data_IF_078298914272
#
_entry.id   IF_078298914272
#
_cell.length_a   1.000
_cell.length_b   1.000
_cell.length_c   1.000
_cell.angle_alpha   90.00
_cell.angle_beta   90.00
_cell.angle_gamma   90.00
#
_symmetry.space_group_name_H-M   'P 1'
#
loop_
_entity.id
_entity.type
_entity.pdbx_description
1 polymer ?
2 non-polymer ?
3 non-polymer ?
4 water ?
#
# COMPACT_ATOMS: atom_id res chain seq x y z
N UNK A 2 -15.68 5.24 9.58
CA UNK A 2 -16.55 4.22 8.93
C UNK A 2 -15.80 3.70 7.72
N UNK A 3 -16.22 2.57 7.17
CA UNK A 3 -15.61 2.02 5.96
C UNK A 3 -15.73 2.99 4.78
N UNK A 4 -16.83 3.72 4.70
CA UNK A 4 -17.03 4.69 3.61
C UNK A 4 -16.00 5.84 3.65
N UNK A 5 -15.70 6.34 4.85
CA UNK A 5 -14.65 7.34 5.06
C UNK A 5 -13.30 6.76 4.61
N UNK A 6 -13.02 5.51 4.98
CA UNK A 6 -11.76 4.89 4.59
C UNK A 6 -11.69 4.69 3.07
N UNK A 7 -12.74 4.10 2.49
CA UNK A 7 -12.85 3.84 1.04
C UNK A 7 -12.77 5.14 0.26
N UNK A 8 -13.47 6.16 0.72
CA UNK A 8 -13.45 7.45 0.02
C UNK A 8 -12.04 8.08 0.03
N UNK A 9 -11.37 7.93 1.18
CA UNK A 9 -9.98 8.38 1.35
C UNK A 9 -9.07 7.69 0.32
N UNK A 10 -9.16 6.36 0.26
CA UNK A 10 -8.41 5.54 -0.69
C UNK A 10 -8.69 5.90 -2.14
N UNK A 11 -9.96 6.14 -2.47
CA UNK A 11 -10.31 6.59 -3.82
C UNK A 11 -9.62 7.89 -4.15
N UNK A 12 -9.52 8.77 -3.16
CA UNK A 12 -8.90 10.09 -3.35
C UNK A 12 -7.41 9.95 -3.74
N UNK A 13 -6.72 9.06 -3.02
CA UNK A 13 -5.31 8.76 -3.28
C UNK A 13 -5.16 8.08 -4.63
N UNK A 14 -6.02 7.11 -4.92
CA UNK A 14 -5.99 6.48 -6.25
C UNK A 14 -6.10 7.55 -7.34
N UNK A 15 -7.01 8.51 -7.18
CA UNK A 15 -7.34 9.45 -8.27
C UNK A 15 -6.20 10.42 -8.48
N UNK A 16 -5.48 10.72 -7.40
CA UNK A 16 -4.27 11.55 -7.49
C UNK A 16 -3.11 10.81 -8.14
N UNK A 17 -2.96 9.51 -7.88
CA UNK A 17 -1.81 8.80 -8.40
C UNK A 17 -2.02 8.11 -9.74
N UNK A 18 -3.15 7.41 -9.89
CA UNK A 18 -3.37 6.58 -11.08
C UNK A 18 -3.19 7.32 -12.43
N UNK A 19 -3.69 8.55 -12.57
CA UNK A 19 -3.55 9.22 -13.88
C UNK A 19 -2.10 9.41 -14.33
N UNK A 20 -1.14 9.42 -13.40
CA UNK A 20 0.27 9.64 -13.73
C UNK A 20 0.97 8.39 -14.33
N UNK A 21 0.28 7.26 -14.32
CA UNK A 21 0.90 6.00 -14.74
C UNK A 21 0.02 5.25 -15.75
N UNK A 22 0.66 4.54 -16.68
CA UNK A 22 -0.06 3.74 -17.69
C UNK A 22 -0.40 2.35 -17.13
N UNK A 23 -1.22 2.34 -16.09
CA UNK A 23 -1.62 1.09 -15.45
C UNK A 23 -2.77 0.41 -16.20
N UNK A 24 -2.84 -0.92 -16.13
CA UNK A 24 -3.92 -1.66 -16.76
C UNK A 24 -5.04 -1.66 -15.75
N UNK A 25 -6.24 -1.34 -16.20
CA UNK A 25 -7.41 -1.08 -15.34
C UNK A 25 -7.71 -2.27 -14.40
N UNK A 26 -7.64 -3.50 -14.92
CA UNK A 26 -7.95 -4.67 -14.10
C UNK A 26 -6.92 -4.80 -12.97
N UNK A 27 -5.66 -4.52 -13.29
CA UNK A 27 -4.56 -4.68 -12.34
C UNK A 27 -4.72 -3.64 -11.22
N UNK A 28 -5.05 -2.40 -11.60
CA UNK A 28 -5.27 -1.34 -10.61
C UNK A 28 -6.42 -1.73 -9.67
N UNK A 29 -7.55 -2.15 -10.25
CA UNK A 29 -8.74 -2.54 -9.49
C UNK A 29 -8.48 -3.66 -8.47
N UNK A 30 -7.66 -4.63 -8.86
CA UNK A 30 -7.41 -5.79 -8.02
C UNK A 30 -6.68 -5.46 -6.72
N UNK A 31 -5.86 -4.41 -6.76
CA UNK A 31 -5.06 -4.07 -5.58
C UNK A 31 -5.95 -3.74 -4.37
N UNK A 32 -7.13 -3.15 -4.62
CA UNK A 32 -8.03 -2.74 -3.54
C UNK A 32 -8.47 -3.94 -2.71
N UNK A 33 -8.59 -5.09 -3.36
CA UNK A 33 -8.98 -6.30 -2.63
C UNK A 33 -7.80 -7.28 -2.45
N UNK A 34 -6.58 -6.77 -2.36
CA UNK A 34 -5.42 -7.62 -2.09
C UNK A 34 -5.02 -8.61 -3.17
N UNK A 35 -5.36 -8.32 -4.42
CA UNK A 35 -4.95 -9.18 -5.53
C UNK A 35 -3.79 -8.46 -6.19
N UNK A 36 -2.57 -8.95 -5.94
CA UNK A 36 -1.35 -8.24 -6.40
C UNK A 36 -0.65 -9.07 -7.45
N UNK A 37 -0.55 -8.55 -8.69
CA UNK A 37 0.16 -9.33 -9.70
C UNK A 37 1.59 -9.71 -9.25
N UNK A 38 2.03 -10.90 -9.65
CA UNK A 38 3.33 -11.44 -9.26
C UNK A 38 4.48 -10.56 -9.78
N UNK A 39 4.39 -10.13 -11.02
CA UNK A 39 5.56 -9.51 -11.67
C UNK A 39 5.11 -8.43 -12.63
N UNK A 40 4.44 -7.37 -12.12
CA UNK A 40 3.88 -6.36 -13.02
C UNK A 40 4.93 -5.43 -13.61
N UNK A 41 4.54 -4.65 -14.61
CA UNK A 41 5.43 -3.64 -15.16
C UNK A 41 5.62 -2.48 -14.17
N UNK A 42 6.59 -1.62 -14.44
CA UNK A 42 6.91 -0.50 -13.57
C UNK A 42 5.80 0.54 -13.37
N UNK A 43 4.82 0.60 -14.26
CA UNK A 43 3.71 1.53 -14.13
C UNK A 43 2.93 1.22 -12.85
N UNK A 44 2.62 -0.05 -12.65
CA UNK A 44 1.87 -0.45 -11.46
C UNK A 44 2.75 -0.32 -10.22
N UNK A 45 4.02 -0.67 -10.35
CA UNK A 45 4.91 -0.59 -9.17
C UNK A 45 5.16 0.84 -8.76
N UNK A 46 5.38 1.73 -9.72
CA UNK A 46 5.55 3.13 -9.38
C UNK A 46 4.26 3.82 -8.92
N UNK A 47 3.12 3.34 -9.40
CA UNK A 47 1.85 3.77 -8.80
C UNK A 47 1.85 3.45 -7.28
N UNK A 48 2.29 2.25 -6.90
CA UNK A 48 2.35 1.90 -5.47
C UNK A 48 3.26 2.85 -4.67
N UNK A 49 4.36 3.29 -5.28
CA UNK A 49 5.24 4.27 -4.66
C UNK A 49 4.55 5.62 -4.52
N UNK A 50 3.79 6.03 -5.55
CA UNK A 50 3.07 7.27 -5.53
C UNK A 50 2.11 7.30 -4.33
N UNK A 51 1.43 6.17 -4.11
CA UNK A 51 0.49 6.03 -3.03
C UNK A 51 1.24 6.09 -1.67
N UNK A 52 2.34 5.35 -1.53
CA UNK A 52 3.12 5.39 -0.30
C UNK A 52 3.58 6.81 0.02
N UNK A 53 4.02 7.54 -1.00
CA UNK A 53 4.53 8.88 -0.79
C UNK A 53 3.39 9.80 -0.39
N UNK A 54 2.22 9.62 -1.01
CA UNK A 54 1.00 10.33 -0.66
C UNK A 54 0.56 10.06 0.79
N UNK A 55 0.60 8.80 1.22
CA UNK A 55 0.32 8.49 2.64
C UNK A 55 1.45 8.97 3.57
N UNK A 56 2.53 9.48 2.97
CA UNK A 56 3.68 10.04 3.72
C UNK A 56 4.52 8.99 4.41
N UNK A 57 4.37 7.73 4.00
CA UNK A 57 5.04 6.60 4.65
C UNK A 57 6.34 6.22 3.96
N UNK A 58 6.53 6.73 2.75
CA UNK A 58 7.80 6.56 2.08
C UNK A 58 8.49 7.90 2.11
N UNK A 59 9.70 7.89 2.65
CA UNK A 59 10.50 9.09 2.81
C UNK A 59 10.93 9.62 1.45
N UNK A 60 11.65 10.75 1.46
CA UNK A 60 12.15 11.37 0.25
C UNK A 60 13.23 10.45 -0.29
N UNK A 61 14.10 9.99 0.62
CA UNK A 61 15.16 9.01 0.32
C UNK A 61 14.62 7.68 -0.24
N UNK A 62 13.32 7.46 -0.18
CA UNK A 62 12.71 6.29 -0.78
C UNK A 62 12.68 5.05 0.09
N UNK A 63 12.75 5.24 1.41
CA UNK A 63 12.51 4.14 2.35
C UNK A 63 11.12 4.21 2.90
N UNK A 64 10.57 3.06 3.21
CA UNK A 64 9.24 2.99 3.82
C UNK A 64 9.41 3.06 5.33
N UNK A 65 8.82 4.07 5.93
CA UNK A 65 8.88 4.26 7.37
C UNK A 65 7.93 3.34 8.11
N UNK A 66 8.48 2.52 9.01
CA UNK A 66 7.70 1.65 9.91
C UNK A 66 6.81 2.45 10.87
N UNK A 67 7.41 3.44 11.53
CA UNK A 67 6.67 4.26 12.49
C UNK A 67 5.53 5.03 11.82
N UNK A 68 5.79 5.61 10.64
CA UNK A 68 4.73 6.33 9.92
C UNK A 68 3.61 5.40 9.42
N UNK A 69 3.96 4.19 8.97
CA UNK A 69 2.92 3.22 8.54
C UNK A 69 2.08 2.75 9.73
N UNK A 70 2.73 2.47 10.87
CA UNK A 70 2.01 2.17 12.11
C UNK A 70 1.02 3.27 12.51
N UNK A 71 1.47 4.52 12.44
CA UNK A 71 0.62 5.68 12.74
C UNK A 71 -0.57 5.78 11.78
N UNK A 72 -0.34 5.50 10.49
CA UNK A 72 -1.42 5.52 9.48
C UNK A 72 -2.43 4.45 9.80
N UNK A 73 -1.93 3.26 10.14
CA UNK A 73 -2.79 2.13 10.60
C UNK A 73 -3.69 2.53 11.77
N UNK A 74 -3.10 3.16 12.80
CA UNK A 74 -3.84 3.56 13.99
C UNK A 74 -4.89 4.65 13.72
N UNK A 75 -4.59 5.54 12.79
CA UNK A 75 -5.52 6.60 12.40
C UNK A 75 -6.66 6.12 11.49
N UNK A 76 -6.35 5.26 10.53
CA UNK A 76 -7.27 5.06 9.38
C UNK A 76 -8.16 3.82 9.46
N UNK A 77 -7.64 2.76 10.07
CA UNK A 77 -8.34 1.48 10.12
C UNK A 77 -9.36 1.35 11.28
N UNK A 78 -10.48 0.62 11.05
CA UNK A 78 -11.42 0.35 12.16
C UNK A 78 -10.72 -0.45 13.27
N UNK A 79 -11.15 -0.27 14.55
CA UNK A 79 -10.44 -0.95 15.62
C UNK A 79 -10.34 -2.45 15.41
N UNK A 80 -11.33 -3.03 14.74
CA UNK A 80 -11.34 -4.48 14.54
C UNK A 80 -10.28 -4.94 13.53
N UNK A 81 -9.70 -4.03 12.76
CA UNK A 81 -8.67 -4.38 11.74
C UNK A 81 -7.21 -3.99 12.06
N UNK A 82 -7.02 -3.21 13.12
CA UNK A 82 -5.67 -2.70 13.42
C UNK A 82 -4.64 -3.81 13.69
N UNK A 83 -5.07 -4.86 14.37
CA UNK A 83 -4.12 -5.92 14.78
C UNK A 83 -3.47 -6.72 13.64
N UNK A 84 -4.25 -7.27 12.73
CA UNK A 84 -3.67 -7.95 11.57
C UNK A 84 -2.85 -7.01 10.68
N UNK A 85 -3.30 -5.75 10.56
CA UNK A 85 -2.54 -4.81 9.73
C UNK A 85 -1.16 -4.62 10.36
N UNK A 86 -1.11 -4.42 11.68
CA UNK A 86 0.18 -4.26 12.38
C UNK A 86 1.06 -5.51 12.29
N UNK A 87 0.45 -6.68 12.43
CA UNK A 87 1.20 -7.93 12.24
C UNK A 87 1.77 -8.06 10.81
N UNK A 88 0.92 -7.76 9.80
CA UNK A 88 1.37 -7.71 8.40
C UNK A 88 2.56 -6.77 8.24
N UNK A 89 2.44 -5.54 8.76
CA UNK A 89 3.54 -4.57 8.65
C UNK A 89 4.83 -5.12 9.27
N UNK A 90 4.71 -5.69 10.47
CA UNK A 90 5.86 -6.28 11.17
C UNK A 90 6.45 -7.43 10.35
N UNK A 91 5.61 -8.31 9.82
CA UNK A 91 6.08 -9.44 8.98
C UNK A 91 6.83 -8.96 7.74
N UNK A 92 6.37 -7.86 7.15
CA UNK A 92 6.88 -7.41 5.86
C UNK A 92 7.90 -6.25 5.95
N UNK A 93 8.28 -5.88 7.18
CA UNK A 93 9.03 -4.62 7.39
C UNK A 93 10.41 -4.59 6.71
N UNK A 94 10.99 -5.76 6.47
CA UNK A 94 12.33 -5.82 5.87
C UNK A 94 12.32 -6.17 4.36
N UNK A 95 11.13 -6.39 3.79
CA UNK A 95 10.99 -6.68 2.35
C UNK A 95 11.73 -5.63 1.53
N UNK A 96 11.54 -4.36 1.91
CA UNK A 96 12.14 -3.25 1.19
C UNK A 96 13.68 -3.28 1.06
N UNK A 97 14.36 -3.85 2.06
CA UNK A 97 15.82 -3.95 2.05
C UNK A 97 16.35 -4.78 0.86
N UNK A 98 15.52 -5.67 0.30
CA UNK A 98 15.92 -6.50 -0.84
C UNK A 98 15.85 -5.86 -2.22
N UNK A 99 15.40 -4.61 -2.30
CA UNK A 99 15.20 -3.93 -3.58
C UNK A 99 15.79 -2.55 -3.54
N UNK A 100 16.59 -2.25 -4.55
CA UNK A 100 17.20 -0.93 -4.73
C UNK A 100 16.15 0.08 -5.23
N UNK A 101 15.31 -0.31 -6.19
CA UNK A 101 14.31 0.59 -6.81
C UNK A 101 13.15 0.86 -5.85
N UNK A 102 12.92 2.13 -5.48
CA UNK A 102 11.87 2.39 -4.49
C UNK A 102 10.47 2.04 -4.99
N UNK A 103 10.26 2.00 -6.32
CA UNK A 103 8.98 1.46 -6.84
C UNK A 103 8.84 -0.02 -6.46
N UNK A 104 9.92 -0.79 -6.57
CA UNK A 104 9.91 -2.20 -6.08
C UNK A 104 9.69 -2.26 -4.55
N UNK A 105 10.41 -1.43 -3.80
CA UNK A 105 10.24 -1.34 -2.33
C UNK A 105 8.77 -1.20 -1.96
N UNK A 106 8.10 -0.21 -2.57
CA UNK A 106 6.72 0.08 -2.24
C UNK A 106 5.80 -1.07 -2.69
N UNK A 107 5.94 -1.47 -3.95
CA UNK A 107 5.08 -2.48 -4.51
C UNK A 107 5.22 -3.82 -3.79
N UNK A 108 6.45 -4.32 -3.68
CA UNK A 108 6.63 -5.65 -3.08
C UNK A 108 6.41 -5.69 -1.56
N UNK A 109 6.58 -4.54 -0.87
CA UNK A 109 6.19 -4.47 0.56
C UNK A 109 4.66 -4.61 0.72
N UNK A 110 3.91 -3.94 -0.16
CA UNK A 110 2.44 -4.02 -0.18
C UNK A 110 2.01 -5.42 -0.58
N UNK A 111 2.64 -5.95 -1.64
CA UNK A 111 2.38 -7.33 -2.03
C UNK A 111 2.63 -8.33 -0.87
N UNK A 112 3.75 -8.17 -0.16
CA UNK A 112 4.03 -8.98 1.03
C UNK A 112 2.86 -8.93 2.02
N UNK A 113 2.33 -7.73 2.25
CA UNK A 113 1.22 -7.59 3.17
C UNK A 113 -0.05 -8.25 2.62
N UNK A 114 -0.28 -8.09 1.32
CA UNK A 114 -1.42 -8.72 0.58
C UNK A 114 -1.36 -10.26 0.59
N UNK A 115 -0.18 -10.82 0.48
CA UNK A 115 -0.02 -12.27 0.54
C UNK A 115 -0.21 -12.79 1.96
N UNK A 116 0.21 -11.99 2.92
CA UNK A 116 0.22 -12.40 4.31
C UNK A 116 -1.21 -12.41 4.86
N UNK A 117 -2.01 -11.42 4.50
CA UNK A 117 -3.36 -11.36 5.03
C UNK A 117 -4.35 -10.92 3.97
N UNK A 118 -4.57 -11.78 2.95
CA UNK A 118 -5.41 -11.41 1.79
C UNK A 118 -6.85 -11.13 2.20
N UNK A 119 -7.28 -11.70 3.32
CA UNK A 119 -8.66 -11.52 3.80
C UNK A 119 -8.94 -10.11 4.33
N UNK A 120 -7.89 -9.34 4.66
CA UNK A 120 -8.06 -8.04 5.34
C UNK A 120 -7.38 -6.84 4.64
N UNK A 121 -6.21 -7.08 4.04
CA UNK A 121 -5.45 -6.00 3.39
C UNK A 121 -6.29 -5.32 2.33
N UNK A 122 -6.15 -4.00 2.26
CA UNK A 122 -6.81 -3.18 1.23
C UNK A 122 -5.79 -2.15 0.74
N UNK A 123 -5.72 -1.91 -0.56
CA UNK A 123 -4.74 -0.93 -1.09
C UNK A 123 -5.49 0.10 -1.92
N UNK A 124 -5.05 1.37 -1.89
CA UNK A 124 -5.79 2.37 -2.66
C UNK A 124 -5.85 2.06 -4.17
#
# INVERSE_FOLDING_TARGET
>A
MTMKQLTNSMDMMRQACAPKFKVEEAELHGLRKSIFPANPDKELKCYAMCIAQMAGTMTKKGEISFSKTMAQIEAMLPPEMKTMAKEALTHCKDTQTSYKDPCDKAYFSAKCAADFTPDTFMFP
#
